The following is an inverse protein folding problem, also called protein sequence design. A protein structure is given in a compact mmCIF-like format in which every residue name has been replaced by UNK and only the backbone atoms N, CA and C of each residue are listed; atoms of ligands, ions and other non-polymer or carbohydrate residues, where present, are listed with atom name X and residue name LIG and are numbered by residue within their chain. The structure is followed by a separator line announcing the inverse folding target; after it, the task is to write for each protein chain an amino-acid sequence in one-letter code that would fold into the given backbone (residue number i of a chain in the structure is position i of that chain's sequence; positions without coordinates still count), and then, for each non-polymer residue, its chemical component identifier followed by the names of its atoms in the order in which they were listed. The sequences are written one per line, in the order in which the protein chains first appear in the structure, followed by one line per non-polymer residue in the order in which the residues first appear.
data_IF_432344916983
#
_entry.id   IF_432344916983
#
_cell.length_a   1.000
_cell.length_b   1.000
_cell.length_c   1.000
_cell.angle_alpha   90.00
_cell.angle_beta   90.00
_cell.angle_gamma   90.00
#
_symmetry.space_group_name_H-M   'P 1'
#
loop_
_entity.id
_entity.type
_entity.pdbx_description
1 polymer ?
#
# COMPACT_ATOMS: atom_id res chain seq x y z
N UNK A 1 -1.73 7.07 31.09
CA UNK A 1 -1.52 7.29 29.74
C UNK A 1 -2.48 7.54 28.87
N UNK A 2 -3.03 8.23 28.28
CA UNK A 2 -4.49 9.43 27.39
C UNK A 2 -4.43 7.78 26.27
N UNK A 3 -5.83 7.28 25.97
CA UNK A 3 -6.15 6.62 25.25
C UNK A 3 -5.31 6.89 23.39
N UNK A 4 -4.92 8.10 23.23
CA UNK A 4 -4.82 8.60 22.37
C UNK A 4 -3.22 8.61 22.35
N UNK A 5 -2.42 8.33 23.64
CA UNK A 5 -1.04 8.19 23.41
C UNK A 5 -0.49 6.89 23.12
N UNK A 6 -1.93 6.07 23.84
CA UNK A 6 -1.52 4.85 23.58
C UNK A 6 -1.46 3.92 22.03
N UNK A 7 -2.89 4.58 21.58
CA UNK A 7 -3.14 4.50 19.51
C UNK A 7 -2.24 4.77 18.72
N UNK A 8 -1.01 6.06 19.64
CA UNK A 8 -0.26 6.64 18.58
C UNK A 8 1.17 5.77 18.53
N UNK A 9 1.41 5.46 20.10
CA UNK A 9 2.45 4.51 20.10
C UNK A 9 2.55 2.94 19.28
N UNK A 10 1.25 2.68 18.98
CA UNK A 10 0.93 1.30 17.61
C UNK A 10 0.47 1.70 16.60
N UNK A 11 0.43 2.60 16.29
CA UNK A 11 0.48 3.50 15.07
C UNK A 11 1.46 3.38 14.47
N UNK A 12 1.90 2.40 13.43
CA UNK A 12 3.38 1.88 12.35
C UNK A 12 3.34 3.44 11.94
N UNK A 13 2.49 3.86 10.97
CA UNK A 13 3.05 5.38 10.44
C UNK A 13 3.12 6.19 11.31
N UNK A 14 3.08 6.09 12.64
CA UNK A 14 3.77 7.20 13.54
C UNK A 14 5.11 7.37 13.62
N UNK A 15 6.00 6.18 13.50
CA UNK A 15 7.29 5.71 13.81
C UNK A 15 8.19 5.89 12.43
N UNK A 16 9.17 6.72 12.12
CA UNK A 16 9.63 7.19 11.20
C UNK A 16 10.23 5.53 10.30
N UNK A 17 11.25 5.30 10.95
CA UNK A 17 11.66 3.86 10.56
C UNK A 17 10.82 2.48 10.28
N UNK A 18 9.58 2.70 10.75
CA UNK A 18 8.21 1.92 10.18
C UNK A 18 8.01 2.63 8.55
N UNK A 19 7.69 3.62 8.61
CA UNK A 19 7.61 4.46 7.59
C UNK A 19 8.51 4.35 6.49
N UNK A 20 9.68 4.28 6.79
CA UNK A 20 10.75 4.07 6.16
C UNK A 20 10.35 2.95 5.06
N UNK A 21 10.91 1.72 6.13
CA UNK A 21 10.94 0.34 5.73
C UNK A 21 9.58 0.12 5.08
N UNK A 22 8.47 0.48 6.01
CA UNK A 22 6.85 -0.55 5.25
C UNK A 22 6.59 0.23 3.91
N UNK A 23 6.71 1.32 3.25
CA UNK A 23 6.09 2.34 2.80
C UNK A 23 7.40 2.90 1.53
N UNK A 24 8.62 3.28 2.21
CA UNK A 24 9.42 3.79 1.34
C UNK A 24 10.23 2.93 0.83
N UNK A 25 10.88 1.85 1.44
CA UNK A 25 11.62 0.86 0.64
C UNK A 25 10.59 -0.03 -0.75
N UNK A 26 9.17 -0.02 -0.12
CA UNK A 26 8.43 -0.89 -1.31
C UNK A 26 8.06 0.03 -2.60
N UNK A 27 8.38 1.77 -1.88
CA UNK A 27 8.30 2.33 -3.23
C UNK A 27 9.24 2.73 -3.98
N UNK A 28 10.48 3.13 -2.90
CA UNK A 28 11.43 2.88 -3.88
C UNK A 28 12.14 2.14 -5.17
N UNK A 29 11.78 1.19 -4.46
CA UNK A 29 11.61 -0.89 -5.38
C UNK A 29 10.80 -0.61 -6.62
N UNK A 30 9.13 -0.10 -6.07
CA UNK A 30 8.60 0.02 -7.59
C UNK A 30 8.99 1.30 -8.75
N UNK A 31 9.68 2.28 -8.15
CA UNK A 31 10.30 2.90 -8.81
C UNK A 31 11.31 2.58 -9.68
N UNK A 32 12.61 1.51 -9.17
CA UNK A 32 13.22 1.11 -9.17
C UNK A 32 13.32 -0.03 -10.84
N UNK A 33 11.98 -0.34 -10.53
CA UNK A 33 11.96 -1.45 -11.69
C UNK A 33 11.44 -0.75 -13.01
N UNK A 34 11.74 0.60 -12.74
CA UNK A 34 11.65 0.92 -14.28
C UNK A 34 12.73 1.11 -14.67
N UNK A 35 14.05 1.02 -14.17
CA UNK A 35 15.38 1.00 -14.45
C UNK A 35 15.99 -0.82 -14.37
N UNK A 36 14.88 -1.75 -14.55
CA UNK A 36 15.89 -2.98 -14.66
C UNK A 36 15.11 -3.82 -15.79
N UNK A 37 14.79 -2.84 -17.02
CA UNK A 37 14.59 -3.14 -18.42
C UNK A 37 15.25 -4.64 -18.99
N UNK A 38 16.76 -4.09 -18.74
CA UNK A 38 17.63 -5.31 -19.45
C UNK A 38 17.92 -6.25 -18.38
N UNK A 39 17.44 -6.32 -17.10
CA UNK A 39 18.00 -7.32 -15.98
C UNK A 39 16.72 -8.48 -15.93
N UNK A 40 15.35 -7.72 -16.44
CA UNK A 40 13.90 -8.09 -15.62
C UNK A 40 13.22 -8.37 -16.57
N UNK A 41 12.74 -9.35 -16.69
CA UNK A 41 11.63 -9.99 -17.58
C UNK A 41 10.36 -8.97 -17.22
N UNK A 42 9.28 -9.03 -18.28
CA UNK A 42 7.99 -8.09 -17.89
C UNK A 42 7.33 -8.82 -16.90
N UNK A 43 6.97 -10.26 -16.96
CA UNK A 43 6.68 -11.30 -16.06
C UNK A 43 7.17 -10.82 -14.81
N UNK A 44 8.33 -11.47 -14.31
CA UNK A 44 9.49 -11.27 -13.30
C UNK A 44 9.18 -9.41 -12.64
N UNK A 45 9.03 -8.13 -13.42
CA UNK A 45 8.63 -7.36 -12.73
C UNK A 45 7.40 -7.30 -12.45
N UNK A 46 6.00 -8.15 -12.69
CA UNK A 46 5.03 -8.06 -12.42
C UNK A 46 4.61 -8.51 -10.63
N UNK A 47 5.97 -10.13 -11.06
CA UNK A 47 5.64 -10.66 -9.80
C UNK A 47 6.23 -9.67 -8.56
N UNK A 48 7.48 -9.07 -8.70
CA UNK A 48 7.87 -8.20 -7.74
C UNK A 48 7.22 -7.46 -7.15
N UNK A 49 6.44 -6.34 -8.45
CA UNK A 49 5.59 -5.53 -8.56
C UNK A 49 4.08 -5.96 -7.23
N UNK A 50 3.29 -7.48 -7.37
CA UNK A 50 2.85 -8.11 -6.74
C UNK A 50 2.94 -8.04 -5.05
N UNK A 51 4.32 -8.73 -4.30
CA UNK A 51 5.04 -8.48 -3.75
C UNK A 51 5.07 -7.45 -2.60
N UNK A 52 5.34 -6.26 -4.03
CA UNK A 52 5.31 -5.42 -2.68
C UNK A 52 3.90 -4.01 -2.71
N UNK A 53 3.48 -4.51 -3.49
CA UNK A 53 1.40 -4.08 -2.91
C UNK A 53 1.35 -5.17 -1.95
N UNK A 54 1.40 -6.74 -2.12
CA UNK A 54 1.21 -6.99 -0.56
C UNK A 54 1.95 -6.93 0.60
N UNK A 55 2.86 -6.32 0.60
CA UNK A 55 3.69 -5.44 1.42
C UNK A 55 3.26 -4.43 1.83
N UNK A 56 2.77 -3.68 1.61
CA UNK A 56 2.54 -2.50 1.54
C UNK A 56 1.05 -2.75 2.21
N UNK A 57 -0.26 -3.66 1.49
CA UNK A 57 -1.26 -3.48 1.80
C UNK A 57 -1.63 -4.35 3.14
N UNK A 58 -0.81 -5.34 3.48
CA UNK A 58 -0.60 -6.01 4.60
C UNK A 58 -0.15 -5.04 6.03
N UNK A 59 0.76 -4.19 5.84
CA UNK A 59 1.24 -3.18 6.53
C UNK A 59 0.44 -2.30 7.06
N UNK A 60 -0.49 -1.61 6.05
CA UNK A 60 -1.87 -0.66 5.79
C UNK A 60 -2.81 -1.72 6.97
N UNK A 61 -3.33 -2.98 6.48
CA UNK A 61 -4.46 -3.40 7.17
C UNK A 61 -3.93 -3.99 8.26
N UNK A 62 -2.83 -4.62 8.74
CA UNK A 62 -2.66 -4.70 10.69
C UNK A 62 -2.76 -2.93 11.20
N UNK A 63 -1.69 -2.18 10.35
CA UNK A 63 -2.13 -0.68 11.08
C UNK A 63 -3.62 -0.45 11.55
N UNK A 64 -4.14 -0.62 10.43
CA UNK A 64 -5.87 -0.42 10.39
C UNK A 64 -6.49 -0.87 11.83
N UNK A 65 -6.24 -2.51 11.49
CA UNK A 65 -6.54 -3.09 12.98
C UNK A 65 -6.46 -2.70 14.02
N UNK A 66 -4.98 -2.41 14.04
CA UNK A 66 -4.51 -1.84 15.36
C UNK A 66 -5.00 -0.55 15.96
N UNK A 67 -5.37 0.49 14.91
CA UNK A 67 -5.80 1.99 15.65
C UNK A 67 -6.13 2.04 14.70
N UNK A 68 -6.93 1.70 13.63
CA UNK A 68 -8.35 2.82 13.10
C UNK A 68 -7.90 3.50 12.47
N UNK A 69 -6.46 3.93 11.91
CA UNK A 69 -5.92 5.04 10.98
C UNK A 69 -6.88 4.76 9.84
N UNK A 70 -7.45 6.18 9.73
CA UNK A 70 -8.26 6.32 8.48
C UNK A 70 -8.03 5.97 7.03
N UNK A 71 -6.21 6.52 6.76
CA UNK A 71 -5.86 6.10 5.52
C UNK A 71 -5.54 5.02 5.37
N UNK A 72 -4.81 4.20 6.44
CA UNK A 72 -4.68 3.03 6.01
C UNK A 72 -5.68 1.85 6.07
N UNK A 73 -7.38 2.80 6.77
CA UNK A 73 -8.36 1.80 6.23
C UNK A 73 -8.78 1.61 4.95
N UNK A 74 -8.33 2.39 4.30
CA UNK A 74 -8.75 2.38 2.57
C UNK A 74 -7.40 1.67 2.09
N UNK A 75 -6.84 2.60 2.25
CA UNK A 75 -5.69 2.04 1.69
C UNK A 75 -4.65 1.24 1.53
N UNK A 76 -5.17 0.47 2.50
CA UNK A 76 -4.68 -1.41 2.95
C UNK A 76 -5.65 -2.11 1.81
N UNK A 77 -7.03 -2.16 2.15
CA UNK A 77 -7.93 -2.59 0.99
C UNK A 77 -7.15 -2.48 -0.38
N UNK A 78 -6.85 -1.08 -0.80
CA UNK A 78 -6.31 -1.02 -2.26
C UNK A 78 -5.01 -1.38 -2.82
N UNK A 79 -4.28 -1.56 -1.55
CA UNK A 79 -2.55 -2.08 -1.73
C UNK A 79 -3.49 -3.45 -2.20
N UNK A 80 -4.45 -4.32 -1.13
CA UNK A 80 -4.64 -5.90 -1.49
C UNK A 80 -5.20 -6.38 -2.73
N UNK A 81 -6.29 -5.24 -3.39
CA UNK A 81 -6.92 -5.54 -4.24
C UNK A 81 -5.30 -5.52 -5.78
N UNK A 82 -4.90 -4.56 -5.52
CA UNK A 82 -3.59 -4.57 -6.66
C UNK A 82 -2.55 -5.31 -6.53
N UNK A 83 -2.40 -6.22 -5.35
CA UNK A 83 -1.55 -6.99 -5.49
C UNK A 83 -2.28 -8.29 -5.69
N UNK A 84 -3.47 -8.92 -5.53
CA UNK A 84 -4.19 -9.85 -5.88
C UNK A 84 -3.97 -9.59 -7.75
N UNK A 85 -4.34 -8.17 -8.11
CA UNK A 85 -4.68 -8.00 -10.03
C UNK A 85 -3.00 -8.76 -10.53
N UNK A 86 -2.47 -8.25 -9.65
CA UNK A 86 -1.03 -8.47 -10.00
C UNK A 86 -0.51 -10.34 -10.44
N UNK A 87 -0.91 -10.12 -8.94
CA UNK A 87 -0.74 -11.70 -8.75
C UNK A 87 -1.59 -12.90 -10.17
N UNK A 88 -2.65 -12.03 -10.63
CA UNK A 88 -3.72 -12.40 -11.45
C UNK A 88 -2.90 -12.61 -12.64
N UNK A 89 -1.97 -11.40 -13.07
CA UNK A 89 -1.49 -11.41 -14.48
C UNK A 89 0.14 -12.65 -14.29
N UNK A 90 0.84 -12.02 -13.21
CA UNK A 90 1.73 -13.41 -12.65
C UNK A 90 1.85 -14.95 -13.15
N UNK A 91 0.99 -15.02 -12.70
CA UNK A 91 0.11 -16.49 -13.23
C UNK A 91 -0.68 -17.04 -14.07
N UNK A 92 -0.64 -15.84 -14.96
CA UNK A 92 -1.45 -15.91 -16.61
C UNK A 92 -3.00 -16.05 -16.54
N UNK A 93 -3.49 -15.44 -15.21
CA UNK A 93 -4.99 -15.99 -15.13
C UNK A 93 -5.95 -14.65 -15.91
N UNK A 94 -5.12 -13.40 -16.03
CA UNK A 94 -5.89 -12.15 -16.18
C UNK A 94 -4.78 -11.99 -17.32
N UNK A 95 -4.83 -11.34 -18.44
CA UNK A 95 -4.46 -10.04 -19.55
C UNK A 95 -5.04 -8.85 -19.35
N UNK A 96 -4.25 -8.05 -18.84
CA UNK A 96 -5.04 -6.61 -18.84
C UNK A 96 -4.38 -5.57 -19.88
N UNK A 97 -3.54 -6.41 -20.87
CA UNK A 97 -2.79 -5.34 -21.94
C UNK A 97 -1.35 -5.03 -21.45
N UNK A 98 -0.84 -4.36 -22.65
CA UNK A 98 0.66 -3.85 -22.06
C UNK A 98 0.75 -2.53 -20.85
N UNK A 99 -1.25 -1.76 -21.16
CA UNK A 99 -0.92 -0.90 -19.99
C UNK A 99 -1.60 -0.89 -18.80
N UNK A 100 -2.04 -2.77 -18.57
CA UNK A 100 -2.81 -3.00 -17.53
C UNK A 100 -2.30 -2.64 -16.00
N UNK A 101 -0.69 -3.60 -16.11
CA UNK A 101 0.15 -3.26 -15.30
C UNK A 101 0.39 -1.26 -14.31
N UNK A 102 0.82 -0.48 -15.56
CA UNK A 102 0.69 0.85 -15.05
C UNK A 102 -0.85 1.42 -14.39
N UNK A 103 -1.85 0.88 -15.13
CA UNK A 103 -3.39 1.06 -14.69
C UNK A 103 -3.60 0.64 -13.28
N UNK A 104 -3.27 -0.67 -12.85
CA UNK A 104 -3.19 -1.08 -11.46
C UNK A 104 -2.41 0.05 -10.65
N UNK A 105 -1.27 0.10 -11.00
CA UNK A 105 -0.29 0.82 -10.37
C UNK A 105 -1.10 2.60 -9.87
N UNK A 106 -1.27 3.51 -11.15
CA UNK A 106 -1.92 4.33 -11.03
C UNK A 106 -3.33 4.59 -9.92
N UNK A 107 -4.28 3.78 -10.37
CA UNK A 107 -5.47 3.72 -9.77
C UNK A 107 -5.39 3.49 -8.34
N UNK A 108 -4.52 2.70 -7.82
CA UNK A 108 -4.52 2.37 -6.62
C UNK A 108 -3.74 3.53 -5.74
N UNK A 109 -2.44 4.01 -6.46
CA UNK A 109 -2.28 5.36 -5.78
C UNK A 109 -2.88 6.82 -5.35
N UNK A 110 -3.86 6.32 -6.51
CA UNK A 110 -4.72 7.54 -6.79
C UNK A 110 -5.64 7.19 -5.25
N UNK A 111 -6.09 6.24 -5.38
CA UNK A 111 -7.05 5.60 -4.31
C UNK A 111 -6.22 5.98 -2.71
N UNK A 112 -5.31 5.69 -2.92
CA UNK A 112 -4.47 5.73 -1.14
C UNK A 112 -3.76 7.36 -1.30
N UNK A 113 -3.34 8.36 -1.99
CA UNK A 113 -3.50 9.69 -2.36
C UNK A 113 -4.96 10.27 -1.48
N UNK A 114 -6.09 9.64 -2.61
CA UNK A 114 -7.10 10.40 -2.08
C UNK A 114 -7.59 10.41 -0.70
N UNK A 115 -7.50 8.97 0.09
CA UNK A 115 -7.13 8.58 1.39
C UNK A 115 -6.76 9.30 2.44
N UNK A 116 -5.38 10.66 1.92
CA UNK A 116 -4.90 11.49 3.00
C UNK A 116 -6.03 12.40 2.87
N UNK A 117 -6.52 12.81 1.85
CA UNK A 117 -7.36 13.65 1.85
C UNK A 117 -8.46 13.82 2.80
N UNK A 118 -9.29 11.91 2.74
CA UNK A 118 -9.94 12.21 3.88
C UNK A 118 -9.87 12.40 5.32
N UNK A 119 -8.29 11.54 5.35
CA UNK A 119 -7.68 11.77 6.79
C UNK A 119 -7.94 12.98 7.03
N UNK A 120 -7.51 14.05 6.59
CA UNK A 120 -7.27 15.67 6.96
C UNK A 120 -8.70 15.95 7.08
N UNK A 121 -10.10 15.91 6.25
CA UNK A 121 -11.42 15.83 6.52
C UNK A 121 -11.85 15.29 7.82
N UNK A 122 -12.14 14.07 7.98
CA UNK A 122 -12.59 13.28 8.92
C UNK A 122 -11.76 13.07 10.11
N UNK A 123 -10.49 13.50 10.27
CA UNK A 123 -9.57 13.30 11.10
C UNK A 123 -8.63 11.84 10.91
N UNK A 124 -7.88 12.09 11.71
CA UNK A 124 -6.50 10.80 12.22
C UNK A 124 -6.95 9.45 12.13
N UNK A 125 -7.83 9.19 12.86
CA UNK A 125 -8.42 7.81 13.41
C UNK A 125 -10.42 7.66 13.61
N UNK A 126 -10.54 6.62 12.82
CA UNK A 126 -11.79 6.31 12.55
C UNK A 126 -12.15 5.88 13.74
N UNK A 127 -13.45 6.09 14.65
CA UNK A 127 -13.47 6.30 16.26
C UNK A 127 -12.23 6.46 17.03
N UNK A 128 -12.52 7.38 17.82
CA UNK A 128 -11.80 7.71 18.96
C UNK A 128 -11.77 6.80 19.63
N UNK A 129 -11.10 5.14 20.14
CA UNK A 129 -11.43 4.53 21.31
C UNK A 129 -11.62 5.79 22.62
N UNK A 130 -13.34 6.21 23.62
CA UNK A 130 -13.73 6.64 24.43
C UNK A 130 -12.79 6.81 25.44
#
# INVERSE_FOLDING_TARGET
MSNAEATNKRDLAANRLHRILIWGVPFAALIGLNFTAELLQPNERVEIAAVLFLWMGAACSLNALRCRRLHCMIAGPAFLIGAALFAMVAFGLADFGKHGPSVIIWVTFGVVAGSFIAERIAGKYWRRPA
#
